data_IF_241069542871
#
_entry.id   IF_241069542871
#
_cell.length_a   1.000
_cell.length_b   1.000
_cell.length_c   1.000
_cell.angle_alpha   90.00
_cell.angle_beta   90.00
_cell.angle_gamma   90.00
#
_symmetry.space_group_name_H-M   'P 1'
#
loop_
_entity.id
_entity.type
_entity.pdbx_description
1 polymer ?
#
# COMPACT_ATOMS: atom_id res chain seq x y z
N UNK A 1 2.18 -14.57 -6.12
CA UNK A 1 3.66 -15.33 -6.67
C UNK A 1 3.33 -16.72 -5.58
N UNK A 2 3.47 -17.70 -5.62
CA UNK A 2 3.71 -18.80 -5.35
C UNK A 2 5.27 -19.87 -5.58
N UNK A 3 6.17 -20.00 -4.65
CA UNK A 3 6.92 -20.64 -4.92
C UNK A 3 6.62 -22.42 -4.11
N UNK A 4 6.61 -23.28 -4.89
CA UNK A 4 6.27 -24.55 -5.00
C UNK A 4 8.02 -25.45 -4.38
N UNK A 5 8.98 -24.66 -3.70
CA UNK A 5 9.98 -25.48 -3.04
C UNK A 5 11.13 -26.31 -4.33
N UNK A 6 10.50 -26.15 -5.51
CA UNK A 6 10.66 -26.34 -6.99
C UNK A 6 11.01 -25.07 -7.89
N UNK A 7 12.06 -25.27 -8.24
CA UNK A 7 12.38 -24.06 -9.37
C UNK A 7 11.30 -23.60 -10.19
N UNK A 8 9.81 -23.54 -9.80
CA UNK A 8 8.32 -23.46 -10.47
C UNK A 8 8.16 -21.98 -9.67
N UNK A 9 7.71 -20.80 -10.41
CA UNK A 9 6.72 -19.98 -9.90
C UNK A 9 5.19 -20.07 -10.50
N UNK A 10 4.26 -20.14 -9.96
CA UNK A 10 3.13 -20.34 -9.90
C UNK A 10 2.70 -18.92 -9.57
N UNK A 11 1.91 -18.05 -10.81
CA UNK A 11 1.41 -17.20 -10.45
C UNK A 11 -0.38 -16.98 -9.65
N UNK A 12 -0.51 -16.07 -8.77
CA UNK A 12 -1.75 -16.14 -8.55
C UNK A 12 -2.60 -15.62 -9.91
N UNK A 13 -4.02 -15.76 -9.23
CA UNK A 13 -5.33 -15.51 -10.12
C UNK A 13 -5.10 -14.28 -11.04
N UNK A 14 -4.97 -13.41 -10.25
CA UNK A 14 -5.15 -12.20 -10.42
C UNK A 14 -3.24 -11.51 -11.44
N UNK A 15 -2.23 -11.97 -11.11
CA UNK A 15 -1.36 -12.34 -12.09
C UNK A 15 -1.38 -12.89 -13.23
N UNK A 16 -1.60 -14.21 -13.16
CA UNK A 16 -1.84 -15.25 -14.33
C UNK A 16 -3.00 -14.02 -15.19
N UNK A 17 -4.58 -13.03 -15.14
CA UNK A 17 -4.69 -12.32 -16.35
C UNK A 17 -3.60 -10.81 -16.17
N UNK A 18 -3.09 -10.60 -15.12
CA UNK A 18 -2.27 -9.58 -15.38
C UNK A 18 -1.01 -9.83 -16.97
N UNK A 19 -0.28 -11.28 -16.74
CA UNK A 19 0.53 -11.94 -17.55
C UNK A 19 -0.63 -11.82 -19.48
N UNK A 20 -1.43 -12.06 -18.97
CA UNK A 20 -2.00 -12.04 -20.24
C UNK A 20 -2.38 -11.10 -20.82
N UNK A 21 -2.83 -9.85 -20.33
CA UNK A 21 -2.98 -8.59 -20.68
C UNK A 21 -2.23 -7.81 -21.43
N UNK A 22 -0.69 -7.59 -20.14
CA UNK A 22 0.13 -6.88 -20.52
C UNK A 22 1.25 -7.50 -21.35
N UNK A 23 1.32 -8.79 -21.70
CA UNK A 23 2.07 -9.37 -22.74
C UNK A 23 3.06 -9.68 -22.06
N UNK A 24 2.95 -10.23 -20.93
CA UNK A 24 4.42 -10.75 -20.14
C UNK A 24 4.56 -11.78 -20.48
N UNK A 25 6.03 -12.18 -20.62
CA UNK A 25 6.84 -13.48 -21.02
C UNK A 25 6.30 -14.38 -19.99
N UNK A 26 5.99 -15.82 -20.32
CA UNK A 26 5.26 -16.78 -19.38
C UNK A 26 7.02 -17.43 -18.95
N UNK A 27 8.06 -17.21 -19.80
CA UNK A 27 9.10 -18.21 -19.03
C UNK A 27 10.44 -16.67 -19.00
N UNK A 28 10.72 -16.51 -17.95
CA UNK A 28 11.20 -15.12 -17.51
C UNK A 28 10.88 -13.89 -17.56
N UNK A 29 10.07 -13.85 -16.95
CA UNK A 29 9.10 -12.59 -17.44
C UNK A 29 8.75 -11.83 -15.94
N UNK A 30 9.24 -12.75 -15.03
CA UNK A 30 9.81 -12.15 -13.70
C UNK A 30 11.01 -11.74 -13.11
N UNK A 31 11.54 -10.76 -12.71
CA UNK A 31 12.97 -10.62 -11.95
C UNK A 31 12.99 -10.11 -10.74
N UNK A 32 13.27 -10.40 -10.12
CA UNK A 32 13.37 -10.38 -9.03
C UNK A 32 14.99 -9.31 -8.20
N UNK A 33 14.31 -7.98 -8.17
CA UNK A 33 15.11 -6.83 -7.51
C UNK A 33 14.95 -6.94 -5.93
N UNK A 34 16.14 -8.08 -5.36
CA UNK A 34 16.06 -7.87 -4.08
C UNK A 34 16.68 -6.94 -3.16
N UNK A 35 17.94 -6.75 -3.74
CA UNK A 35 17.71 -5.18 -3.02
C UNK A 35 17.43 -4.18 -3.20
N UNK A 36 16.43 -3.99 -3.76
CA UNK A 36 15.37 -2.60 -4.41
C UNK A 36 13.75 -3.12 -3.38
N UNK A 37 13.66 -4.02 -3.14
CA UNK A 37 12.06 -5.16 -3.23
C UNK A 37 11.64 -4.63 -4.38
N UNK A 38 11.93 -5.00 -5.18
CA UNK A 38 11.20 -4.97 -6.78
C UNK A 38 10.69 -5.83 -7.43
N UNK A 39 9.65 -6.28 -7.62
CA UNK A 39 9.26 -7.10 -9.22
C UNK A 39 9.33 -6.74 -9.93
N UNK A 40 10.03 -6.85 -11.01
CA UNK A 40 9.90 -6.43 -12.38
C UNK A 40 8.95 -7.04 -13.28
N UNK A 41 8.13 -7.01 -14.00
CA UNK A 41 7.29 -7.68 -14.88
C UNK A 41 7.66 -6.73 -16.09
N UNK A 42 8.14 -7.92 -17.39
CA UNK A 42 8.77 -8.11 -18.60
C UNK A 42 8.31 -8.67 -19.68
N UNK A 43 7.60 -8.02 -20.36
CA UNK A 43 7.10 -8.13 -21.54
C UNK A 43 8.02 -9.30 -22.44
N UNK A 44 7.20 -9.70 -24.26
CA UNK A 44 7.81 -10.16 -25.13
C UNK A 44 9.42 -9.71 -25.39
N UNK A 45 9.04 -8.19 -25.47
CA UNK A 45 10.27 -7.51 -26.40
C UNK A 45 11.23 -7.72 -25.35
N UNK A 46 11.67 -7.84 -23.90
CA UNK A 46 12.79 -7.63 -23.13
C UNK A 46 12.45 -6.39 -22.25
N UNK A 47 11.28 -5.68 -22.35
CA UNK A 47 11.38 -4.51 -22.30
C UNK A 47 10.45 -4.67 -20.45
N UNK A 48 11.11 -3.72 -19.39
CA UNK A 48 10.21 -3.76 -17.91
C UNK A 48 9.35 -3.02 -18.12
N UNK A 49 7.77 -3.47 -18.31
CA UNK A 49 6.42 -3.22 -18.16
C UNK A 49 5.86 -2.70 -17.18
N UNK A 50 6.52 -3.25 -15.69
CA UNK A 50 6.10 -2.97 -14.46
C UNK A 50 7.14 -3.06 -13.67
N UNK A 51 6.85 -1.89 -12.50
CA UNK A 51 7.77 -2.10 -11.21
C UNK A 51 7.32 -2.40 -9.84
N UNK A 52 6.50 -3.82 -9.37
CA UNK A 52 5.94 -4.03 -8.31
C UNK A 52 6.74 -3.83 -6.92
N UNK A 53 6.36 -3.09 -5.92
CA UNK A 53 6.99 -2.59 -4.96
C UNK A 53 6.43 -4.15 -3.71
N UNK A 54 7.27 -4.66 -3.66
CA UNK A 54 7.09 -6.09 -2.64
C UNK A 54 8.01 -5.67 -1.38
N UNK A 55 7.57 -6.27 -0.15
CA UNK A 55 8.01 -6.65 1.27
C UNK A 55 9.47 -7.94 1.20
N UNK A 56 10.05 -7.89 2.18
CA UNK A 56 11.41 -8.89 2.04
C UNK A 56 10.07 -10.13 2.32
N UNK A 57 9.11 -10.38 2.19
CA UNK A 57 8.18 -11.80 1.93
C UNK A 57 7.71 -11.89 0.51
N UNK A 58 8.05 -10.92 -0.15
CA UNK A 58 7.44 -10.96 -1.57
C UNK A 58 6.35 -10.34 -1.60
N UNK A 59 5.49 -9.75 -0.49
CA UNK A 59 4.28 -9.29 -0.86
C UNK A 59 4.10 -7.85 -1.27
N UNK A 60 2.55 -7.52 -2.32
CA UNK A 60 2.59 -6.32 -2.56
C UNK A 60 1.60 -5.63 -1.67
N UNK A 61 1.51 -4.51 -1.05
CA UNK A 61 0.69 -3.86 -0.25
C UNK A 61 -0.60 -3.33 -1.37
N UNK A 62 -2.04 -4.08 -0.38
CA UNK A 62 -3.17 -3.53 -1.75
C UNK A 62 -3.35 -2.12 -2.10
N UNK A 63 -3.30 -1.75 -2.95
CA UNK A 63 -4.21 -0.25 -2.68
C UNK A 63 -5.71 -0.28 -3.22
N UNK A 64 -6.33 0.32 -2.16
CA UNK A 64 -7.83 0.31 -2.37
C UNK A 64 -8.22 1.76 -2.77
N UNK A 65 -8.75 1.58 -3.95
CA UNK A 65 -9.09 2.65 -4.78
C UNK A 65 -10.88 3.07 -3.82
N UNK A 66 -11.25 2.70 -3.06
CA UNK A 66 -12.81 2.98 -2.56
C UNK A 66 -13.28 1.96 -1.64
N UNK A 67 -14.16 2.47 -1.01
CA UNK A 67 -15.36 1.28 -0.29
C UNK A 67 -15.75 0.25 -1.27
N UNK A 68 -16.53 -1.19 -0.62
CA UNK A 68 -17.10 -1.77 -1.58
C UNK A 68 -17.82 -1.29 -2.73
N UNK A 69 -17.92 -1.55 -3.62
CA UNK A 69 -19.09 -1.75 -4.47
C UNK A 69 -18.16 -0.64 -5.30
N UNK A 70 -16.74 -0.39 -5.50
CA UNK A 70 -16.12 0.96 -5.77
C UNK A 70 -15.89 0.53 -7.42
N UNK A 71 -15.75 -0.77 -7.92
CA UNK A 71 -15.92 -1.22 -9.09
C UNK A 71 -17.34 -1.73 -9.77
N UNK A 72 -17.59 -2.03 -11.21
CA UNK A 72 -18.90 -1.96 -11.57
C UNK A 72 -19.20 -3.12 -11.67
N UNK A 73 -20.20 -3.54 -10.05
CA UNK A 73 -20.74 -4.99 -10.19
C UNK A 73 -21.99 -5.09 -11.27
N UNK A 74 -21.85 -6.31 -12.04
CA UNK A 74 -22.68 -6.90 -12.93
C UNK A 74 -23.76 -7.93 -12.33
N UNK A 75 -25.20 -8.27 -12.20
CA UNK A 75 -25.34 -9.45 -11.51
C UNK A 75 -25.35 -10.62 -12.34
N UNK A 76 -25.03 -11.89 -11.91
CA UNK A 76 -24.85 -12.80 -12.97
C UNK A 76 -25.65 -13.17 -13.67
N UNK A 77 -27.41 -12.96 -13.45
CA UNK A 77 -28.37 -13.27 -13.91
C UNK A 77 -28.44 -12.06 -15.51
N UNK A 78 -28.08 -10.93 -15.64
CA UNK A 78 -27.50 -10.51 -16.80
C UNK A 78 -26.84 -10.77 -17.72
N UNK A 79 -25.30 -11.51 -17.29
CA UNK A 79 -24.33 -12.30 -17.95
C UNK A 79 -25.58 -13.79 -18.17
N UNK A 80 -26.47 -14.19 -18.24
CA UNK A 80 -26.95 -15.63 -18.61
C UNK A 80 -28.21 -15.34 -19.30
N UNK A 81 -28.27 -13.97 -19.59
CA UNK A 81 -29.76 -13.71 -20.59
C UNK A 81 -29.27 -12.55 -21.83
N UNK A 82 -28.66 -13.34 -23.31
CA UNK A 82 -28.15 -12.54 -24.52
C UNK A 82 -28.94 -11.09 -24.17
N UNK A 83 -30.16 -11.19 -24.19
CA UNK A 83 -31.26 -9.67 -24.26
C UNK A 83 -30.53 -8.71 -23.49
N UNK A 84 -30.07 -8.97 -22.31
CA UNK A 84 -29.89 -8.22 -21.16
C UNK A 84 -28.56 -7.12 -21.64
N UNK A 85 -27.40 -7.31 -22.48
CA UNK A 85 -26.07 -6.79 -22.75
C UNK A 85 -26.26 -6.29 -24.59
N UNK A 86 -25.66 -5.65 -24.62
CA UNK A 86 -25.68 -5.42 -25.96
C UNK A 86 -24.15 -6.49 -26.21
N UNK A 87 -24.34 -6.73 -27.81
CA UNK A 87 -23.34 -7.57 -27.99
C UNK A 87 -21.82 -7.38 -27.84
N UNK A 88 -21.52 -6.31 -27.88
CA UNK A 88 -20.10 -5.93 -27.64
C UNK A 88 -19.85 -5.60 -25.77
N UNK A 89 -20.89 -5.32 -25.49
CA UNK A 89 -20.58 -5.28 -23.96
C UNK A 89 -19.02 -5.40 -23.62
N UNK A 90 -18.83 -6.96 -23.34
CA UNK A 90 -17.46 -7.48 -23.04
C UNK A 90 -16.14 -7.14 -23.50
N UNK A 91 -16.34 -5.79 -24.82
CA UNK A 91 -15.02 -5.61 -25.45
C UNK A 91 -14.25 -5.13 -24.85
N UNK A 92 -12.60 -5.07 -24.22
CA UNK A 92 -11.97 -4.44 -23.75
C UNK A 92 -12.10 -4.34 -22.27
N UNK A 93 -12.79 -4.97 -21.50
CA UNK A 93 -13.66 -5.36 -20.40
C UNK A 93 -12.32 -6.73 -19.68
N UNK A 94 -11.90 -6.45 -18.71
CA UNK A 94 -12.00 -8.04 -17.33
C UNK A 94 -12.70 -8.03 -16.56
N UNK A 95 -13.77 -8.92 -16.37
CA UNK A 95 -14.44 -9.31 -15.71
C UNK A 95 -13.76 -10.33 -14.92
N UNK A 96 -14.34 -10.49 -13.35
CA UNK A 96 -14.17 -10.54 -12.52
C UNK A 96 -15.31 -11.43 -12.47
N UNK A 97 -15.08 -12.71 -11.83
CA UNK A 97 -16.67 -13.32 -11.35
C UNK A 97 -16.44 -13.64 -9.73
N UNK A 98 -17.20 -13.36 -8.60
CA UNK A 98 -16.85 -14.28 -7.42
C UNK A 98 -17.92 -13.80 -6.58
N UNK A 99 -18.41 -14.33 -5.46
CA UNK A 99 -19.19 -13.97 -4.35
C UNK A 99 -18.69 -12.59 -3.73
N UNK A 100 -20.11 -12.25 -3.92
CA UNK A 100 -20.19 -10.59 -3.09
C UNK A 100 -20.96 -10.46 -1.85
N UNK A 101 -21.83 -11.42 -2.20
CA UNK A 101 -23.02 -11.45 -0.63
C UNK A 101 -22.91 -12.04 0.70
N UNK A 102 -23.52 -11.41 1.20
CA UNK A 102 -23.24 -12.07 2.97
C UNK A 102 -23.47 -13.20 2.90
N UNK A 103 -23.37 -14.21 3.71
CA UNK A 103 -23.50 -15.62 3.53
C UNK A 103 -22.90 -16.59 2.91
N UNK A 104 -22.29 -16.53 1.30
CA UNK A 104 -21.07 -16.90 0.68
C UNK A 104 -19.80 -17.42 1.15
N UNK A 105 -19.49 -17.16 2.27
CA UNK A 105 -18.25 -16.90 2.76
C UNK A 105 -16.68 -16.48 2.69
N UNK A 106 -16.68 -15.34 1.71
CA UNK A 106 -15.87 -14.47 0.52
C UNK A 106 -15.76 -13.13 1.01
N UNK A 107 -16.04 -12.77 2.68
CA UNK A 107 -16.10 -11.45 2.70
C UNK A 107 -15.01 -11.29 3.83
N UNK A 108 -13.77 -10.53 3.61
CA UNK A 108 -12.87 -10.35 4.01
C UNK A 108 -12.90 -8.97 4.78
N UNK A 109 -12.16 -9.00 5.76
CA UNK A 109 -11.82 -7.94 6.92
C UNK A 109 -10.98 -6.97 6.15
N UNK A 110 -10.44 -5.64 5.72
CA UNK A 110 -9.76 -4.98 5.52
C UNK A 110 -9.37 -3.49 5.99
N UNK A 111 -8.55 -2.95 5.65
CA UNK A 111 -8.46 -1.15 6.20
C UNK A 111 -9.57 -0.55 6.12
N UNK A 112 -10.32 -0.40 4.79
CA UNK A 112 -11.38 0.25 4.32
C UNK A 112 -12.26 0.06 5.02
N UNK A 113 -12.90 -1.11 5.33
CA UNK A 113 -14.09 -1.42 5.41
C UNK A 113 -14.25 -2.82 6.33
N UNK A 114 -14.97 -3.02 7.15
CA UNK A 114 -15.12 -4.40 7.98
C UNK A 114 -15.32 -5.51 7.09
N UNK A 115 -16.30 -5.49 5.85
CA UNK A 115 -16.86 -6.53 5.02
C UNK A 115 -16.85 -6.08 3.54
N UNK A 116 -15.67 -6.56 3.03
CA UNK A 116 -15.08 -6.50 2.08
C UNK A 116 -15.57 -7.88 0.86
N UNK A 117 -15.88 -7.75 -0.25
CA UNK A 117 -15.79 -9.17 -0.64
C UNK A 117 -14.56 -9.30 -1.52
N UNK A 118 -14.20 -10.53 -1.83
CA UNK A 118 -12.67 -11.01 -1.98
C UNK A 118 -12.52 -10.58 -3.42
N UNK A 119 -13.56 -10.71 -4.24
CA UNK A 119 -13.30 -11.02 -5.87
C UNK A 119 -12.41 -9.44 -5.89
N UNK A 120 -13.22 -8.61 -5.11
CA UNK A 120 -13.27 -7.26 -5.21
C UNK A 120 -11.62 -6.22 -4.54
N UNK A 121 -10.88 -7.32 -3.71
CA UNK A 121 -9.72 -7.19 -3.48
C UNK A 121 -9.26 -7.45 -4.81
N UNK A 122 -9.32 -8.69 -5.25
CA UNK A 122 -8.58 -9.37 -6.23
C UNK A 122 -8.36 -8.02 -7.66
N UNK A 123 -9.85 -7.15 -7.78
CA UNK A 123 -9.77 -6.23 -8.56
C UNK A 123 -8.75 -5.21 -8.06
N UNK A 124 -9.12 -4.70 -6.69
CA UNK A 124 -8.06 -3.70 -6.34
C UNK A 124 -6.70 -3.69 -6.97
N UNK A 125 -6.21 -5.04 -6.56
CA UNK A 125 -5.16 -5.44 -6.88
C UNK A 125 -4.49 -5.42 -8.25
N UNK A 126 -5.43 -5.75 -9.78
CA UNK A 126 -5.19 -5.87 -10.57
C UNK A 126 -5.09 -4.59 -11.20
N UNK A 127 -6.09 -3.86 -10.96
CA UNK A 127 -5.89 -2.56 -10.96
C UNK A 127 -4.53 -1.30 -10.82
N UNK A 128 -4.45 -2.26 -9.84
CA UNK A 128 -3.28 -1.37 -9.05
C UNK A 128 -2.20 -1.77 -9.94
N UNK A 129 -2.03 -2.59 -10.38
CA UNK A 129 -0.96 -3.27 -11.45
C UNK A 129 -1.23 -2.98 -12.79
N UNK A 130 -2.38 -2.68 -13.00
CA UNK A 130 -2.74 -1.95 -14.28
C UNK A 130 -2.60 -0.49 -14.77
N UNK A 131 -2.16 0.32 -13.64
CA UNK A 131 -2.51 1.79 -13.19
C UNK A 131 -1.09 1.87 -12.98
N UNK A 132 -0.08 0.91 -12.58
CA UNK A 132 1.23 1.20 -11.88
C UNK A 132 1.27 2.35 -10.53
N UNK A 133 -0.33 1.76 -10.06
CA UNK A 133 -0.71 2.48 -8.39
C UNK A 133 -0.43 1.70 -7.28
N UNK A 134 0.90 1.86 -6.84
CA UNK A 134 1.15 1.42 -5.79
C UNK A 134 1.52 1.98 -4.62
N UNK A 135 1.33 1.17 -3.09
CA UNK A 135 1.47 1.74 -2.11
C UNK A 135 2.92 1.64 -1.57
N UNK A 136 3.67 2.45 -1.27
CA UNK A 136 4.97 2.04 -0.66
C UNK A 136 5.52 2.53 0.37
N UNK A 137 6.36 1.59 1.46
CA UNK A 137 6.98 1.80 2.32
C UNK A 137 7.72 2.39 2.61
N UNK A 138 8.44 4.05 3.28
CA UNK A 138 9.35 4.11 3.43
C UNK A 138 10.17 3.33 4.28
N UNK A 139 11.55 3.62 3.46
CA UNK A 139 12.74 2.58 4.28
C UNK A 139 13.02 2.77 5.95
N UNK A 140 13.35 1.43 6.61
CA UNK A 140 14.15 2.22 7.72
C UNK A 140 15.28 3.15 8.00
N UNK A 141 15.74 3.41 6.98
CA UNK A 141 17.45 4.20 6.86
C UNK A 141 16.47 5.44 7.08
N UNK A 142 15.60 5.30 6.08
CA UNK A 142 14.77 6.85 5.87
C UNK A 142 14.13 7.33 7.07
N UNK A 143 13.42 6.28 7.63
CA UNK A 143 12.60 6.43 9.14
C UNK A 143 13.59 6.88 10.07
N UNK A 144 14.87 6.09 10.16
CA UNK A 144 16.03 7.08 11.22
C UNK A 144 16.18 7.99 10.96
N UNK A 145 16.47 8.62 10.07
CA UNK A 145 17.28 10.14 9.87
C UNK A 145 16.03 10.97 10.12
N UNK A 146 14.40 11.02 9.80
CA UNK A 146 13.95 11.48 10.23
C UNK A 146 13.08 11.77 11.73
N UNK A 147 13.61 10.70 12.05
CA UNK A 147 13.33 10.34 13.85
C UNK A 147 14.86 11.70 14.15
N UNK A 148 15.95 11.46 13.79
CA UNK A 148 16.83 11.50 14.12
C UNK A 148 16.57 13.43 13.79
N UNK A 149 16.27 13.99 13.03
CA UNK A 149 15.82 14.94 12.58
C UNK A 149 14.93 15.66 13.84
N UNK A 150 13.73 15.13 13.90
CA UNK A 150 12.59 15.90 14.58
C UNK A 150 13.46 15.98 16.30
N UNK A 151 13.74 14.96 16.62
CA UNK A 151 14.42 14.49 17.99
C UNK A 151 15.14 16.12 17.55
N UNK A 152 16.28 15.92 17.24
CA UNK A 152 17.07 17.42 16.99
C UNK A 152 16.49 18.85 17.32
N UNK A 153 15.66 19.08 16.10
CA UNK A 153 15.10 20.36 16.07
C UNK A 153 13.93 20.08 17.55
N UNK A 154 13.57 19.56 17.97
CA UNK A 154 12.37 19.42 19.31
C UNK A 154 13.33 19.59 20.63
N UNK A 155 14.54 18.95 20.33
CA UNK A 155 15.52 19.05 21.44
C UNK A 155 16.15 20.30 21.31
N UNK A 156 16.36 21.37 20.66
CA UNK A 156 16.51 22.96 20.45
C UNK A 156 15.67 23.34 21.23
N UNK A 157 14.22 23.40 20.39
CA UNK A 157 13.44 24.49 20.74
C UNK A 157 12.98 24.49 22.11
N UNK A 158 13.00 23.01 22.37
CA UNK A 158 12.72 22.71 24.71
C UNK A 158 13.81 23.17 25.18
N UNK A 159 14.96 23.57 24.43
CA UNK A 159 16.33 24.03 25.63
C UNK A 159 16.35 25.69 25.61
N UNK A 160 15.18 26.34 24.68
CA UNK A 160 15.34 27.61 24.58
C UNK A 160 14.51 28.48 26.09
N UNK A 161 13.60 27.93 26.39
CA UNK A 161 12.53 28.51 27.34
C UNK A 161 13.19 28.22 28.82
N UNK A 162 12.84 29.21 29.47
CA UNK A 162 13.88 29.65 30.55
C UNK A 162 12.42 28.69 32.05
N UNK A 163 11.30 28.78 31.51
CA UNK A 163 9.99 28.14 32.09
C UNK A 163 9.36 26.85 31.28
N UNK A 164 9.28 25.83 32.31
CA UNK A 164 8.80 24.37 31.16
C UNK A 164 7.69 25.06 30.78
N UNK A 165 6.98 25.44 31.11
CA UNK A 165 5.10 26.59 30.43
C UNK A 165 4.98 26.47 29.06
N UNK A 166 6.51 26.81 28.73
CA UNK A 166 6.45 27.45 27.61
C UNK A 166 7.39 26.25 26.67
N UNK A 167 7.59 25.35 26.87
CA UNK A 167 8.24 24.19 26.19
C UNK A 167 7.20 22.80 25.53
N UNK A 168 5.90 23.12 26.84
CA UNK A 168 5.11 22.23 26.40
C UNK A 168 4.61 22.33 25.11
N UNK A 169 4.41 23.34 24.15
CA UNK A 169 3.57 23.40 22.53
C UNK A 169 4.22 22.63 21.48
N UNK A 170 5.89 22.49 22.22
CA UNK A 170 6.84 21.75 20.81
C UNK A 170 6.41 20.65 20.88
N UNK A 171 6.61 19.81 21.55
CA UNK A 171 6.60 18.47 21.28
C UNK A 171 4.73 17.94 20.34
N UNK A 172 3.77 18.87 21.19
CA UNK A 172 2.22 18.75 20.49
C UNK A 172 2.35 19.16 18.94
N UNK A 173 3.40 20.69 18.74
CA UNK A 173 3.58 20.78 17.27
C UNK A 173 3.74 19.75 16.56
N UNK A 174 5.02 19.26 17.07
CA UNK A 174 5.99 18.19 16.32
C UNK A 174 5.12 16.93 16.06
N UNK A 175 4.31 16.51 16.72
CA UNK A 175 3.48 15.18 16.89
C UNK A 175 2.42 15.54 15.69
N UNK A 176 1.77 16.26 15.47
CA UNK A 176 0.41 17.22 14.87
C UNK A 176 0.89 17.57 13.56
N UNK A 177 2.16 17.67 13.13
CA UNK A 177 3.37 18.10 12.21
C UNK A 177 3.91 16.91 11.27
N UNK A 178 3.99 15.97 12.12
CA UNK A 178 4.55 14.66 11.76
C UNK A 178 3.55 13.79 10.75
N UNK A 179 2.33 13.72 11.62
CA UNK A 179 0.89 12.95 11.64
C UNK A 179 0.52 13.87 10.15
N UNK A 180 0.64 15.32 9.84
CA UNK A 180 -0.07 16.08 8.88
C UNK A 180 0.53 15.44 7.67
N UNK A 181 2.33 15.75 8.00
CA UNK A 181 2.84 15.12 6.82
C UNK A 181 2.96 14.01 6.29
N UNK A 182 3.14 12.67 7.32
CA UNK A 182 2.49 11.61 6.83
C UNK A 182 1.04 11.67 6.37
N UNK A 183 0.06 11.75 6.23
CA UNK A 183 -1.02 11.96 5.63
C UNK A 183 -0.83 13.07 4.20
N UNK A 184 0.10 13.60 3.90
CA UNK A 184 0.26 13.96 3.21
C UNK A 184 1.19 13.43 1.84
N UNK A 185 2.00 12.93 2.70
CA UNK A 185 2.27 11.56 1.75
C UNK A 185 2.19 10.90 1.10
N UNK A 186 1.10 10.17 2.15
CA UNK A 186 0.24 9.01 1.59
C UNK A 186 -0.66 9.34 0.67
N UNK A 187 -1.35 10.56 0.58
CA UNK A 187 -2.52 11.06 -0.71
C UNK A 187 -1.85 11.64 -1.92
N UNK A 188 -0.15 12.28 -1.49
CA UNK A 188 -0.04 12.74 -2.99
C UNK A 188 1.00 11.57 -3.52
N UNK A 189 1.93 10.44 -2.74
CA UNK A 189 2.98 9.87 -3.06
C UNK A 189 2.44 8.04 -3.08
N UNK A 190 1.23 7.89 -2.86
CA UNK A 190 1.20 6.97 -1.52
C UNK A 190 2.29 5.74 -0.64
N UNK A 191 2.58 6.82 -0.16
CA UNK A 191 3.83 5.90 0.43
C UNK A 191 3.55 6.67 1.60
N UNK A 192 3.73 5.38 2.49
CA UNK A 192 3.40 4.87 3.87
C UNK A 192 4.91 5.19 4.85
N UNK A 193 4.50 6.35 5.43
CA UNK A 193 4.94 6.45 6.79
C UNK A 193 5.17 6.30 7.85
N UNK A 194 5.89 5.71 8.46
CA UNK A 194 5.82 5.35 9.97
C UNK A 194 5.58 6.24 11.03
N UNK A 195 4.72 5.96 11.61
CA UNK A 195 4.12 7.10 12.61
C UNK A 195 4.07 6.71 14.19
N UNK A 196 4.51 5.66 14.36
CA UNK A 196 4.57 5.44 16.33
C UNK A 196 5.46 5.60 16.67
N UNK A 197 7.04 5.27 15.90
CA UNK A 197 8.43 5.29 16.34
C UNK A 197 8.66 7.27 16.36
N UNK A 198 8.39 7.89 15.48
CA UNK A 198 8.94 9.15 15.52
C UNK A 198 7.93 9.65 16.98
N UNK A 199 6.85 9.55 16.89
CA UNK A 199 6.10 9.82 18.20
C UNK A 199 6.68 9.27 19.46
N UNK A 200 6.71 8.69 19.93
CA UNK A 200 7.88 7.79 20.68
C UNK A 200 8.79 8.64 21.13
N UNK A 201 9.48 9.24 20.02
CA UNK A 201 11.15 9.49 20.41
C UNK A 201 10.72 11.30 20.68
N UNK A 202 9.93 11.76 19.92
CA UNK A 202 9.24 12.83 20.62
C UNK A 202 8.91 13.39 22.01
N UNK A 203 8.46 12.18 22.11
CA UNK A 203 7.81 11.81 23.84
C UNK A 203 8.98 11.98 24.55
N UNK A 204 10.11 10.97 24.45
CA UNK A 204 11.35 10.66 24.88
C UNK A 204 11.86 11.53 25.13
N UNK A 205 12.38 12.26 23.67
CA UNK A 205 13.76 13.45 23.54
C UNK A 205 12.72 14.63 24.63
N UNK A 206 11.34 14.86 24.95
CA UNK A 206 10.46 16.06 25.54
C UNK A 206 10.95 15.54 27.21
N UNK A 207 10.54 13.93 27.46
CA UNK A 207 10.32 14.01 28.66
C UNK A 207 12.43 13.58 29.31
N UNK A 208 13.37 13.39 28.59
CA UNK A 208 14.41 13.81 28.97
C UNK A 208 15.21 14.68 29.24
N UNK A 209 14.63 15.69 28.24
CA UNK A 209 15.13 17.50 28.38
C UNK A 209 14.59 17.97 29.72
N UNK A 210 13.24 17.80 29.65
CA UNK A 210 12.20 18.16 30.73
C UNK A 210 12.92 17.92 32.62
N UNK A 211 13.31 16.58 32.31
CA UNK A 211 13.98 15.85 33.40
C UNK A 211 15.34 16.15 33.82
N UNK A 212 16.38 16.38 32.96
CA UNK A 212 17.20 16.95 33.08
C UNK A 212 17.24 18.77 33.58
N UNK A 213 16.58 19.50 32.97
CA UNK A 213 16.74 20.73 33.02
C UNK A 213 15.62 21.21 34.03
N UNK A 214 14.99 20.72 34.67
CA UNK A 214 13.87 20.87 36.05
C UNK A 214 14.22 20.27 37.24
N UNK A 215 14.60 19.42 37.11
CA UNK A 215 14.89 18.44 38.42
C UNK A 215 16.76 18.15 38.41
#
# INVERSE_FOLDING_TARGET
>A
IYFDGADHVYPTLVMSAVIDILGIKKDGGFDYDFENNILNLIDTTDTVVRKIPIDDNGRMYVNYFGSFQTFYYLPYSYCMDPEMLPPDYWQDKVALVGASLPGLMDLRNTPVQETFAGVEIHANVMYSILQDSFVTVKSNASTFYSILLICLIVGIFISFPKKPFYALPVPVIAIFGWIIYANLQFINDLQMLEVVRPILSVIGTFGGIFLFNYF
#
